data_IF_995260157251
#
_entry.id   IF_995260157251
#
_cell.length_a   1.000
_cell.length_b   1.000
_cell.length_c   1.000
_cell.angle_alpha   90.00
_cell.angle_beta   90.00
_cell.angle_gamma   90.00
#
_symmetry.space_group_name_H-M   'P 1'
#
loop_
_entity.id
_entity.type
_entity.pdbx_description
1 polymer ?
#
# COMPACT_ATOMS: atom_id res chain seq x y z
N UNK A 1 14.88 4.60 20.75
CA UNK A 1 13.65 4.82 20.17
C UNK A 1 13.42 4.22 19.47
N UNK A 2 12.56 3.50 19.34
CA UNK A 2 12.40 2.32 18.26
C UNK A 2 10.83 2.11 18.79
N UNK A 3 9.81 2.75 18.51
CA UNK A 3 8.36 2.31 19.25
C UNK A 3 7.36 2.46 18.08
N UNK A 4 7.62 3.37 16.96
CA UNK A 4 7.07 4.26 16.09
C UNK A 4 6.44 2.83 15.14
N UNK A 5 7.58 2.58 14.71
CA UNK A 5 7.17 1.47 13.16
C UNK A 5 6.58 0.47 13.41
N UNK A 6 6.75 -0.48 14.92
CA UNK A 6 6.42 -1.64 15.00
C UNK A 6 4.35 -1.74 15.46
N UNK A 7 4.58 -0.19 15.63
CA UNK A 7 2.28 -0.26 15.77
C UNK A 7 2.18 -0.49 14.47
N UNK A 8 2.85 0.56 13.56
CA UNK A 8 2.33 0.26 12.25
C UNK A 8 1.85 -1.04 11.74
N UNK A 9 3.25 -2.04 11.47
CA UNK A 9 3.15 -3.16 11.21
C UNK A 9 2.52 -4.01 12.07
N UNK A 10 1.73 -3.54 13.15
CA UNK A 10 0.71 -4.59 14.15
C UNK A 10 -0.12 -4.47 13.49
N UNK A 11 -0.52 -2.92 13.05
CA UNK A 11 -2.00 -2.30 12.73
C UNK A 11 -2.53 -2.87 11.67
N UNK A 12 -1.37 -2.89 10.47
CA UNK A 12 -1.10 -3.77 9.25
C UNK A 12 -1.85 -5.30 9.06
N UNK A 13 -1.22 -6.10 10.29
CA UNK A 13 -1.82 -7.68 10.43
C UNK A 13 -2.75 -8.02 10.97
N UNK A 14 -3.69 -6.79 11.24
CA UNK A 14 -5.18 -7.11 11.85
C UNK A 14 -6.36 -6.94 11.06
N UNK A 15 -6.60 -6.14 9.42
CA UNK A 15 -7.22 -6.19 8.89
C UNK A 15 -6.75 -6.24 7.30
N UNK A 16 -6.87 -7.40 6.37
CA UNK A 16 -6.76 -7.07 5.30
C UNK A 16 -7.46 -6.25 4.43
N UNK A 17 -8.67 -5.48 4.95
CA UNK A 17 -9.13 -4.58 4.69
C UNK A 17 -8.34 -2.93 5.18
N UNK A 18 -7.94 -2.93 5.51
CA UNK A 18 -6.88 -1.53 5.48
C UNK A 18 -5.74 -1.37 4.75
N UNK A 19 -5.54 -2.68 3.88
CA UNK A 19 -4.35 -2.05 3.10
C UNK A 19 -4.75 -1.69 1.52
N UNK A 20 -6.24 -1.71 1.29
CA UNK A 20 -7.45 -1.24 0.18
C UNK A 20 -7.73 -0.17 0.59
N UNK A 21 -7.71 0.25 2.00
CA UNK A 21 -8.54 1.58 2.09
C UNK A 21 -7.69 2.99 1.82
N UNK A 22 -8.66 3.67 0.71
CA UNK A 22 -8.07 4.44 0.35
C UNK A 22 -8.26 6.08 0.85
N UNK A 23 -9.25 6.05 2.43
CA UNK A 23 -9.28 7.54 2.97
C UNK A 23 -9.19 6.94 4.59
N UNK A 24 -8.52 7.75 5.10
CA UNK A 24 -8.23 7.80 6.88
C UNK A 24 -8.62 8.79 6.84
N UNK A 25 -9.24 8.94 8.44
CA UNK A 25 -8.91 10.28 9.21
C UNK A 25 -7.84 10.81 9.96
N UNK A 26 -8.16 12.07 10.01
CA UNK A 26 -7.11 12.69 10.61
C UNK A 26 -7.51 13.48 11.67
N UNK A 27 -6.50 13.95 12.36
CA UNK A 27 -5.09 12.81 12.85
C UNK A 27 -4.81 11.35 13.31
N UNK A 28 -6.05 10.94 13.72
CA UNK A 28 -6.52 9.30 14.10
C UNK A 28 -5.34 8.50 13.78
N UNK A 29 -5.82 8.44 11.76
CA UNK A 29 -5.39 7.30 11.42
C UNK A 29 -6.05 5.89 11.11
N UNK A 30 -7.70 6.13 11.41
CA UNK A 30 -8.63 5.51 11.78
C UNK A 30 -9.19 5.40 10.28
N UNK A 31 -9.54 4.48 9.72
CA UNK A 31 -10.48 3.92 8.44
C UNK A 31 -11.75 5.01 8.52
N UNK A 32 -11.92 5.62 7.56
CA UNK A 32 -12.56 6.59 7.24
C UNK A 32 -14.23 5.88 7.16
N UNK A 33 -15.63 5.49 8.16
CA UNK A 33 -16.50 5.04 7.65
C UNK A 33 -17.57 5.47 6.69
N UNK A 34 -17.63 6.60 6.20
CA UNK A 34 -18.56 7.05 5.26
C UNK A 34 -18.26 6.38 4.29
N UNK A 35 -19.48 7.16 3.43
CA UNK A 35 -19.76 6.24 1.77
C UNK A 35 -18.60 6.30 1.09
N UNK A 36 -17.82 5.54 0.83
CA UNK A 36 -16.47 5.53 -0.14
C UNK A 36 -16.40 4.71 -1.00
N UNK A 37 -15.83 4.58 -2.39
CA UNK A 37 -15.75 2.72 -3.08
C UNK A 37 -14.70 2.44 -2.53
N UNK A 38 -14.92 1.42 -2.08
CA UNK A 38 -14.08 0.24 -1.42
C UNK A 38 -14.20 -1.29 -2.65
N UNK A 39 -13.06 -2.03 -2.63
CA UNK A 39 -11.60 -1.76 -2.28
C UNK A 39 -11.36 -0.79 -3.80
N UNK A 40 -10.07 -0.35 -3.19
CA UNK A 40 -9.06 0.25 -3.64
C UNK A 40 -7.88 -0.50 -3.85
N UNK A 41 -7.97 -1.26 -5.34
CA UNK A 41 -6.73 -2.08 -5.29
C UNK A 41 -5.31 -1.59 -6.09
N UNK A 42 -5.05 -0.23 -6.44
CA UNK A 42 -4.20 0.44 -6.81
C UNK A 42 -3.19 1.32 -5.28
N UNK A 43 -3.93 1.20 -4.28
CA UNK A 43 -3.13 1.70 -3.70
C UNK A 43 -1.85 0.70 -3.07
N UNK A 44 -1.78 -0.27 -2.45
CA UNK A 44 -0.75 -1.24 -2.37
C UNK A 44 0.67 -1.10 -3.23
N UNK A 45 -0.07 -1.02 -4.51
CA UNK A 45 1.12 -0.83 -5.63
C UNK A 45 1.55 0.39 -5.78
N UNK A 46 1.19 1.45 -5.27
CA UNK A 46 1.25 2.78 -5.24
C UNK A 46 2.70 3.09 -4.36
N UNK A 47 1.76 2.62 -2.92
CA UNK A 47 2.91 2.74 -1.74
C UNK A 47 4.15 1.70 -2.07
N UNK A 48 4.25 0.83 -2.54
CA UNK A 48 5.15 -0.49 -2.95
C UNK A 48 6.29 0.52 -3.70
N UNK A 49 5.90 1.52 -4.55
CA UNK A 49 6.57 1.74 -5.62
C UNK A 49 7.31 2.97 -4.79
N UNK A 50 6.73 3.86 -4.18
CA UNK A 50 6.53 5.63 -3.41
C UNK A 50 7.85 4.93 -2.22
N UNK A 51 7.46 3.85 -1.37
CA UNK A 51 8.81 3.19 -0.61
C UNK A 51 10.20 2.87 -1.34
N UNK A 52 9.76 2.11 -2.13
CA UNK A 52 10.71 1.24 -2.67
C UNK A 52 12.17 2.56 -3.32
N UNK A 53 11.17 3.67 -3.89
CA UNK A 53 12.29 4.91 -4.28
C UNK A 53 12.67 5.16 -2.99
N UNK A 54 11.80 5.05 -1.63
CA UNK A 54 12.89 6.14 -0.41
C UNK A 54 13.47 4.72 0.13
N UNK A 55 13.76 3.39 -0.51
CA UNK A 55 14.50 2.87 0.22
C UNK A 55 15.69 2.64 -0.51
N UNK A 56 15.70 3.25 -1.97
CA UNK A 56 16.96 3.36 -2.49
C UNK A 56 17.43 4.79 -2.35
N UNK A 57 16.70 6.05 -1.13
CA UNK A 57 17.78 7.35 -1.47
C UNK A 57 18.27 7.06 -0.15
N UNK A 58 17.48 6.33 0.92
CA UNK A 58 18.16 5.60 2.18
C UNK A 58 19.72 5.39 1.80
N UNK A 59 19.48 4.11 1.28
CA UNK A 59 20.54 3.25 0.84
C UNK A 59 21.32 3.98 0.31
N UNK A 60 21.50 5.00 -0.07
CA UNK A 60 22.51 6.27 -1.16
C UNK A 60 22.97 7.16 0.25
N UNK A 61 22.26 7.74 1.03
CA UNK A 61 22.42 8.11 1.90
C UNK A 61 23.29 7.22 3.22
N UNK A 62 23.47 6.30 3.35
CA UNK A 62 24.54 4.98 3.81
C UNK A 62 23.54 4.39 5.22
N UNK A 63 22.11 4.66 4.78
CA UNK A 63 21.10 4.55 6.07
C UNK A 63 20.54 3.19 5.57
N UNK A 64 21.52 1.91 5.24
CA UNK A 64 21.17 0.87 4.43
C UNK A 64 20.12 -0.11 5.88
N UNK A 65 20.46 -0.26 6.85
CA UNK A 65 20.26 -0.55 8.03
C UNK A 65 18.74 -0.15 7.94
N UNK A 66 18.27 1.43 8.32
CA UNK A 66 16.36 1.97 8.09
C UNK A 66 16.18 1.05 6.62
N UNK A 67 16.73 1.26 5.61
CA UNK A 67 15.91 0.73 4.27
C UNK A 67 15.73 -0.33 4.60
N UNK A 68 16.50 -1.55 5.36
CA UNK A 68 15.77 -2.93 5.41
C UNK A 68 15.19 -3.35 6.54
N UNK A 69 14.99 -2.38 7.61
CA UNK A 69 14.57 -2.87 8.75
C UNK A 69 13.13 -2.42 8.95
N UNK A 70 12.91 -1.26 8.32
CA UNK A 70 12.15 0.21 8.55
C UNK A 70 11.02 0.16 7.08
N UNK A 71 11.79 -0.06 6.14
CA UNK A 71 10.86 0.18 4.82
C UNK A 71 10.75 -0.99 3.80
N UNK A 72 11.82 -2.32 4.11
CA UNK A 72 11.87 -3.68 3.09
C UNK A 72 10.25 -4.06 3.53
N UNK A 73 9.80 -4.15 4.68
CA UNK A 73 9.01 -4.96 5.69
C UNK A 73 7.77 -4.57 4.95
N UNK A 74 7.46 -3.32 4.48
CA UNK A 74 6.01 -2.60 4.26
C UNK A 74 6.05 -2.76 2.65
N UNK A 75 7.32 -2.56 1.86
CA UNK A 75 7.25 -3.10 0.38
C UNK A 75 7.05 -4.69 -0.47
N UNK A 76 7.73 -5.61 1.13
CA UNK A 76 7.50 -6.92 0.75
C UNK A 76 6.23 -7.70 1.02
N UNK A 77 5.32 -6.98 2.00
CA UNK A 77 3.92 -7.07 2.55
C UNK A 77 2.89 -6.37 1.43
N UNK A 78 2.93 -5.49 0.73
CA UNK A 78 2.55 -4.78 -0.38
C UNK A 78 2.32 -5.80 -1.74
N UNK A 79 3.72 -6.12 -1.78
CA UNK A 79 4.09 -6.75 -3.21
C UNK A 79 3.49 -8.06 -3.19
N UNK A 80 3.63 -8.78 -1.92
CA UNK A 80 2.69 -9.93 -1.90
C UNK A 80 1.11 -9.86 -2.22
N UNK A 81 0.62 -9.09 -1.23
CA UNK A 81 -0.62 -8.69 -1.48
C UNK A 81 -1.15 -8.50 -3.10
N UNK A 82 -0.06 -7.29 -3.56
CA UNK A 82 -0.28 -7.29 -5.58
C UNK A 82 -0.46 -8.56 -6.07
N UNK A 83 0.66 -9.52 -5.74
CA UNK A 83 0.67 -10.78 -6.51
C UNK A 83 -0.64 -11.62 -6.83
N UNK A 84 -1.35 -11.86 -5.25
CA UNK A 84 -2.26 -12.33 -4.58
C UNK A 84 -3.36 -11.95 -5.62
N UNK A 85 -4.10 -10.60 -5.62
CA UNK A 85 -5.36 -9.92 -5.46
C UNK A 85 -5.22 -9.15 -6.88
N UNK A 86 -3.95 -9.01 -7.67
CA UNK A 86 -3.68 -8.39 -9.11
C UNK A 86 -5.11 -8.19 -10.29
N UNK A 87 -6.10 -9.10 -10.09
CA UNK A 87 -7.01 -9.48 -10.85
C UNK A 87 -8.66 -9.27 -10.22
N UNK A 88 -8.24 -8.85 -8.95
CA UNK A 88 -9.53 -8.42 -7.83
C UNK A 88 -10.55 -7.53 -8.40
N UNK A 89 -11.85 -7.68 -8.32
CA UNK A 89 -12.55 -6.34 -7.97
C UNK A 89 -12.78 -5.35 -7.41
N UNK A 90 -12.15 -4.37 -7.92
CA UNK A 90 -12.16 -2.97 -7.47
C UNK A 90 -12.87 -1.44 -7.57
N UNK A 91 -12.81 -0.44 -7.25
CA UNK A 91 -12.75 0.74 -7.36
C UNK A 91 -12.38 1.61 -8.84
N UNK A 92 -12.69 1.85 -9.42
CA UNK A 92 -12.33 2.81 -10.29
C UNK A 92 -10.96 4.15 -9.96
N UNK A 93 -10.32 4.89 -10.07
CA UNK A 93 -9.71 5.82 -9.79
C UNK A 93 -10.38 7.19 -9.18
N UNK A 94 -11.64 7.17 -9.94
CA UNK A 94 -12.92 8.13 -9.71
C UNK A 94 -14.06 7.72 -8.73
N UNK A 95 -13.60 6.12 -8.23
CA UNK A 95 -14.61 5.77 -7.06
C UNK A 95 -16.22 5.76 -7.77
N UNK A 96 -16.03 5.92 -8.73
CA UNK A 96 -18.13 5.79 -9.74
C UNK A 96 -18.31 4.57 -9.68
N UNK A 97 -17.34 3.35 -10.30
CA UNK A 97 -17.66 2.20 -10.64
C UNK A 97 -16.53 1.35 -10.37
N UNK A 98 -17.24 0.13 -10.27
CA UNK A 98 -16.41 -1.60 -9.82
C UNK A 98 -16.06 -2.49 -10.78
N UNK A 99 -15.61 -2.69 -11.15
CA UNK A 99 -14.92 -3.45 -11.59
C UNK A 99 -13.53 -4.39 -11.68
N UNK A 100 -13.71 -5.47 -12.27
CA UNK A 100 -12.09 -6.53 -12.00
C UNK A 100 -11.27 -6.06 -13.38
N UNK A 101 -11.45 -5.21 -14.43
CA UNK A 101 -10.74 -4.20 -15.19
C UNK A 101 -10.70 -3.25 -15.78
N UNK A 102 -10.36 -2.45 -14.91
CA UNK A 102 -9.65 -1.32 -14.45
C UNK A 102 -8.33 -1.07 -15.20
N UNK A 103 -7.94 -0.64 -16.10
CA UNK A 103 -6.12 -0.86 -16.78
C UNK A 103 -5.39 0.14 -15.90
N UNK A 104 -5.85 0.86 -15.11
CA UNK A 104 -5.14 1.72 -13.93
C UNK A 104 -4.44 0.78 -13.37
N UNK A 105 -5.64 0.51 -12.70
CA UNK A 105 -5.27 -0.32 -11.19
C UNK A 105 -4.01 -1.69 -12.27
N UNK A 106 -4.58 -2.12 -12.70
CA UNK A 106 -3.74 -3.11 -13.44
C UNK A 106 -2.49 -2.90 -14.06
N UNK A 107 -2.17 -1.62 -14.49
CA UNK A 107 -1.12 -1.12 -15.13
C UNK A 107 -0.39 -0.89 -14.41
N UNK A 108 -0.46 -0.07 -13.12
CA UNK A 108 0.61 0.43 -11.65
C UNK A 108 0.92 -1.26 -11.37
N UNK A 109 0.42 -2.15 -11.31
CA UNK A 109 0.78 -3.43 -10.49
C UNK A 109 1.90 -3.46 -11.60
N UNK A 110 1.58 -3.85 -13.23
CA UNK A 110 2.55 -4.24 -14.04
C UNK A 110 4.06 -3.39 -14.30
N UNK A 111 4.02 -2.01 -13.77
CA UNK A 111 4.86 -1.55 -13.53
C UNK A 111 5.83 -1.95 -12.67
N UNK A 112 5.24 -1.89 -11.22
CA UNK A 112 5.88 -2.69 -9.99
C UNK A 112 6.73 -3.86 -10.25
N UNK A 113 6.19 -5.13 -11.57
CA UNK A 113 6.31 -6.27 -11.53
C UNK A 113 7.74 -6.26 -12.40
N UNK A 114 8.32 -5.10 -13.46
CA UNK A 114 9.18 -5.22 -14.22
C UNK A 114 10.17 -4.04 -13.79
#
# INVERSE_FOLDING_TARGET
MSTTITGILITYNLNVCLITEPKFEIPSGDPYTGGWCRPQTDGPALRAMALSKWGMVLNSAGQSDTAKSDVWPLVSFDMEWVVENWASTGCDLWEEVRSDNFYFNRFDITVLIF
#
